data_IF_776597068982
#
_entry.id   IF_776597068982
#
_cell.length_a   1.000
_cell.length_b   1.000
_cell.length_c   1.000
_cell.angle_alpha   90.00
_cell.angle_beta   90.00
_cell.angle_gamma   90.00
#
_symmetry.space_group_name_H-M   'P 1'
#
loop_
_entity.id
_entity.type
_entity.pdbx_description
1 polymer ?
#
# COMPACT_ATOMS: atom_id res chain seq x y z
N UNK A 1 9.28 10.36 8.56
CA UNK A 1 9.00 10.51 10.05
C UNK A 1 8.38 12.11 10.07
N UNK A 2 6.88 12.12 10.58
CA UNK A 2 6.55 13.44 11.47
C UNK A 2 5.77 13.43 12.86
N UNK A 3 5.91 14.60 13.55
CA UNK A 3 4.83 15.07 14.47
C UNK A 3 6.51 14.84 15.63
N UNK A 4 5.72 15.04 17.23
CA UNK A 4 6.43 15.01 18.21
C UNK A 4 7.58 14.26 18.28
N UNK A 5 9.01 14.24 18.97
CA UNK A 5 9.66 13.31 19.68
C UNK A 5 8.64 12.54 20.56
N UNK A 6 9.56 11.35 20.81
CA UNK A 6 8.62 10.64 21.85
C UNK A 6 7.21 10.45 21.84
N UNK A 7 6.76 10.78 20.83
CA UNK A 7 4.94 10.23 20.42
C UNK A 7 4.67 9.07 20.15
N UNK A 8 3.56 8.53 20.81
CA UNK A 8 3.42 7.02 20.28
C UNK A 8 3.73 6.82 18.83
N UNK A 9 4.18 6.14 18.02
CA UNK A 9 4.76 5.65 16.82
C UNK A 9 2.74 5.02 16.09
N UNK A 10 2.56 5.85 14.72
CA UNK A 10 1.63 5.13 13.66
C UNK A 10 2.48 5.31 12.27
N UNK A 11 2.35 3.74 11.75
CA UNK A 11 2.86 3.60 10.56
C UNK A 11 1.66 3.55 9.59
N UNK A 12 1.69 4.05 8.55
CA UNK A 12 0.45 4.17 7.12
C UNK A 12 1.26 3.81 6.24
N UNK A 13 0.57 2.41 5.65
CA UNK A 13 0.88 1.18 4.42
C UNK A 13 -0.27 2.10 3.04
N UNK A 14 0.00 2.79 2.35
CA UNK A 14 -0.76 2.92 1.13
C UNK A 14 -1.11 1.58 0.44
N UNK A 15 -1.88 1.99 -0.64
CA UNK A 15 -2.55 0.74 -1.58
C UNK A 15 -1.62 1.00 -2.89
N UNK A 16 -2.31 0.06 -4.13
CA UNK A 16 -1.41 0.06 -5.33
C UNK A 16 -1.40 1.08 -6.25
N UNK A 17 -1.85 1.87 -6.46
CA UNK A 17 -1.90 2.65 -7.16
C UNK A 17 -1.84 4.54 -6.38
N UNK A 18 -1.70 4.46 -5.48
CA UNK A 18 -1.90 5.82 -4.48
C UNK A 18 -0.85 5.73 -3.46
N UNK A 19 0.30 6.35 -3.56
CA UNK A 19 1.86 6.42 -2.84
C UNK A 19 1.05 7.43 -1.63
N UNK A 20 1.98 7.44 -0.89
CA UNK A 20 2.02 7.52 0.78
C UNK A 20 0.85 9.02 1.47
N UNK A 21 0.87 9.97 0.24
CA UNK A 21 0.32 11.46 -0.01
C UNK A 21 -1.56 10.89 0.82
N UNK A 22 -1.70 10.09 -0.12
CA UNK A 22 -3.14 9.62 0.43
C UNK A 22 -3.40 9.53 2.37
N UNK A 23 -2.28 9.22 2.78
CA UNK A 23 -2.52 9.96 4.35
C UNK A 23 -2.11 10.63 4.63
N UNK A 24 -2.17 11.86 3.92
CA UNK A 24 -1.52 13.16 4.53
C UNK A 24 -2.51 13.85 5.74
N UNK A 25 -3.66 13.87 5.21
CA UNK A 25 -4.92 13.69 6.03
C UNK A 25 -5.07 13.60 7.45
N UNK A 26 -5.01 11.91 7.45
CA UNK A 26 -4.77 10.94 8.81
C UNK A 26 -3.63 11.27 9.76
N UNK A 27 -2.30 11.64 8.92
CA UNK A 27 -1.37 11.59 9.76
C UNK A 27 -1.63 13.19 10.20
N UNK A 28 -2.24 14.35 9.54
CA UNK A 28 -2.06 15.53 10.73
C UNK A 28 -2.79 15.46 11.56
N UNK A 29 -4.11 15.00 11.15
CA UNK A 29 -4.54 14.41 12.24
C UNK A 29 -3.95 13.54 13.74
N UNK A 30 -3.40 12.84 13.67
CA UNK A 30 -2.70 11.66 14.01
C UNK A 30 -1.49 12.54 15.15
N UNK A 31 -0.92 13.45 14.20
CA UNK A 31 -0.02 14.51 14.33
C UNK A 31 -0.88 15.42 15.86
N UNK A 32 -1.77 16.12 15.67
CA UNK A 32 -2.70 16.85 15.74
C UNK A 32 -3.05 16.19 17.65
N UNK A 33 -2.95 14.85 17.69
CA UNK A 33 -3.48 13.92 19.01
C UNK A 33 -1.98 13.55 19.45
N UNK A 34 -0.50 14.12 18.94
CA UNK A 34 0.56 13.50 19.80
C UNK A 34 1.52 12.73 19.13
N UNK A 35 0.54 11.89 18.30
CA UNK A 35 1.38 10.93 18.03
C UNK A 35 2.86 10.82 16.78
N UNK A 36 3.32 10.17 16.58
CA UNK A 36 4.70 10.41 15.39
C UNK A 36 4.34 9.41 14.23
N UNK A 37 4.11 10.34 13.21
CA UNK A 37 3.76 9.59 11.91
C UNK A 37 4.61 8.72 11.13
N UNK A 38 5.08 7.79 10.86
CA UNK A 38 5.72 7.58 9.34
C UNK A 38 4.52 7.05 8.22
N UNK A 39 4.73 7.96 6.95
CA UNK A 39 4.19 7.57 5.81
C UNK A 39 5.56 7.65 4.97
N UNK A 40 5.03 6.50 4.35
CA UNK A 40 6.54 6.09 3.01
C UNK A 40 5.86 5.39 1.71
N UNK A 41 6.68 5.87 1.02
CA UNK A 41 5.74 4.70 -0.55
C UNK A 41 6.90 3.50 -0.77
N UNK A 42 5.69 2.85 -1.02
CA UNK A 42 6.53 1.43 -1.43
C UNK A 42 7.12 1.42 -2.52
N UNK A 43 8.08 0.39 -2.85
CA UNK A 43 8.56 0.03 -3.33
C UNK A 43 8.31 0.41 -4.95
N UNK A 44 8.51 0.76 -5.78
CA UNK A 44 7.47 1.06 -7.13
C UNK A 44 6.62 1.89 -7.27
N UNK A 45 6.67 2.53 -6.24
CA UNK A 45 5.55 3.97 -5.58
C UNK A 45 6.37 5.00 -5.69
N UNK A 46 5.86 6.10 -6.03
CA UNK A 46 6.39 7.62 -5.69
C UNK A 46 7.63 7.54 -5.59
N UNK A 47 8.71 8.46 -4.65
CA UNK A 47 9.55 8.41 -4.94
C UNK A 47 10.52 7.35 -4.49
N UNK A 48 10.12 6.40 -4.39
CA UNK A 48 10.75 5.33 -3.63
C UNK A 48 11.48 4.53 -4.96
N UNK A 49 12.24 3.38 -4.55
CA UNK A 49 12.65 2.60 -6.00
C UNK A 49 12.09 1.53 -6.18
N UNK A 50 12.67 1.49 -7.52
CA UNK A 50 12.17 0.32 -8.27
C UNK A 50 12.65 -0.95 -8.79
N UNK A 51 12.80 -1.60 -7.55
CA UNK A 51 13.71 -3.11 -7.46
C UNK A 51 13.29 -4.22 -8.48
N UNK A 52 13.93 -4.92 -8.60
CA UNK A 52 13.05 -5.76 -9.60
C UNK A 52 12.61 -7.15 -8.65
N UNK A 53 11.84 -8.16 -8.95
CA UNK A 53 11.54 -8.74 -7.73
C UNK A 53 9.91 -9.20 -7.78
N UNK A 54 9.53 -9.89 -7.11
CA UNK A 54 8.26 -10.65 -7.10
C UNK A 54 7.68 -9.36 -5.95
N UNK A 55 6.75 -8.88 -6.18
CA UNK A 55 6.10 -7.86 -5.26
C UNK A 55 4.82 -8.52 -4.32
N UNK A 56 5.21 -9.61 -3.61
CA UNK A 56 4.47 -10.47 -2.74
C UNK A 56 4.61 -10.15 -1.22
N UNK A 57 3.90 -10.35 0.02
CA UNK A 57 3.85 -10.40 1.20
C UNK A 57 5.14 -10.24 1.67
N UNK A 58 6.36 -10.96 1.45
CA UNK A 58 7.88 -10.95 2.03
C UNK A 58 8.68 -9.73 1.65
N UNK A 59 8.40 -9.78 0.42
CA UNK A 59 9.14 -8.22 -0.08
C UNK A 59 8.63 -7.08 0.31
N UNK A 60 7.04 -6.67 0.68
CA UNK A 60 6.51 -5.39 1.24
C UNK A 60 6.79 -5.40 2.95
N UNK A 61 7.00 -6.79 3.67
CA UNK A 61 7.66 -7.07 5.07
C UNK A 61 8.82 -6.45 5.16
N UNK A 62 9.19 -7.52 4.12
CA UNK A 62 10.97 -6.99 4.28
C UNK A 62 11.55 -5.40 4.04
N UNK A 63 10.95 -4.80 3.07
CA UNK A 63 11.05 -2.94 2.78
C UNK A 63 10.69 -2.34 4.15
N UNK A 64 9.33 -2.93 4.81
CA UNK A 64 9.04 -2.19 5.83
C UNK A 64 9.99 -2.23 7.21
N UNK A 65 10.54 -3.73 7.41
CA UNK A 65 11.20 -3.73 8.47
C UNK A 65 12.97 -3.31 8.05
N UNK A 66 13.36 -3.34 7.34
CA UNK A 66 14.65 -2.67 6.58
C UNK A 66 14.09 -0.70 6.81
N UNK A 67 13.16 -0.42 6.61
CA UNK A 67 13.01 0.87 7.07
C UNK A 67 12.86 1.55 8.00
N UNK A 68 12.25 0.29 9.12
CA UNK A 68 12.19 0.81 10.88
C UNK A 68 13.78 0.40 11.48
N UNK A 69 14.35 -0.51 10.91
CA UNK A 69 15.74 -0.79 11.54
C UNK A 69 16.67 0.53 10.74
N UNK A 70 16.57 0.85 9.30
CA UNK A 70 17.13 2.34 9.20
C UNK A 70 16.98 3.42 9.83
N UNK A 71 15.86 3.63 10.28
CA UNK A 71 15.42 4.51 11.06
C UNK A 71 15.42 4.60 12.94
N UNK A 72 16.02 3.12 12.99
CA UNK A 72 15.97 3.25 14.74
C UNK A 72 14.97 3.26 15.31
N UNK A 73 13.81 2.59 14.65
CA UNK A 73 11.96 2.45 15.22
C UNK A 73 11.95 1.24 15.53
N UNK A 74 11.93 1.07 17.15
CA UNK A 74 12.22 -0.65 17.84
C UNK A 74 10.96 -0.81 18.72
N UNK A 75 9.95 0.35 18.98
CA UNK A 75 8.88 0.67 20.04
C UNK A 75 7.54 -0.17 19.02
N UNK A 76 7.38 -0.62 19.94
CA UNK A 76 5.80 -1.33 19.18
C UNK A 76 4.93 0.30 18.62
N UNK A 77 3.87 -0.40 17.63
CA UNK A 77 3.26 0.75 16.79
C UNK A 77 2.12 0.36 16.32
N UNK A 78 1.07 1.66 16.26
CA UNK A 78 -0.09 1.60 15.56
C UNK A 78 0.29 1.29 14.18
N UNK A 79 -0.46 0.18 13.24
CA UNK A 79 -0.28 0.06 12.11
C UNK A 79 -1.40 0.46 11.47
N UNK A 80 -1.34 1.20 10.11
CA UNK A 80 -2.70 1.90 9.80
C UNK A 80 -2.35 0.90 7.73
N UNK A 81 -3.47 0.08 7.40
CA UNK A 81 -3.32 -0.16 5.73
C UNK A 81 -4.51 0.28 4.79
N UNK A 82 -4.56 0.61 4.29
CA UNK A 82 -5.26 1.37 3.16
C UNK A 82 -5.20 0.10 1.97
N UNK A 83 -6.48 -0.73 1.67
CA UNK A 83 -6.59 -0.70 0.15
C UNK A 83 -5.77 -2.32 -0.26
N UNK A 84 -4.44 -2.03 -0.74
CA UNK A 84 -3.27 -3.27 -0.72
C UNK A 84 -2.37 -3.21 0.27
N UNK A 85 -2.23 -1.52 0.73
CA UNK A 85 -1.72 -1.90 1.99
C UNK A 85 -2.16 -2.53 3.11
N UNK A 86 -3.59 -2.76 3.07
CA UNK A 86 -4.53 -3.44 4.07
C UNK A 86 -3.88 -5.21 4.75
N UNK A 87 -3.27 -5.46 2.80
CA UNK A 87 -3.22 -6.79 2.76
C UNK A 87 -1.58 -7.08 3.32
N UNK A 88 -0.97 -5.57 3.17
CA UNK A 88 0.37 -5.81 3.32
C UNK A 88 0.29 -5.38 4.70
N UNK A 89 -0.50 -4.96 5.66
CA UNK A 89 -0.36 -4.68 6.98
C UNK A 89 -0.31 -5.88 7.82
N UNK A 90 -1.52 -6.96 7.23
CA UNK A 90 -2.02 -7.61 7.89
C UNK A 90 -1.13 -9.02 8.02
N UNK A 91 -0.27 -8.99 6.87
CA UNK A 91 0.52 -9.73 6.40
C UNK A 91 2.05 -9.91 7.74
N UNK A 92 2.12 -8.41 7.74
CA UNK A 92 3.03 -7.85 8.97
C UNK A 92 2.90 -8.36 10.07
N UNK A 93 1.79 -8.07 10.53
CA UNK A 93 1.49 -7.96 11.44
C UNK A 93 1.05 -9.27 12.13
N UNK A 94 1.02 -10.39 11.34
CA UNK A 94 1.15 -11.76 11.68
C UNK A 94 2.43 -12.51 11.84
N UNK A 95 3.54 -11.30 11.13
CA UNK A 95 5.06 -12.04 11.20
C UNK A 95 5.28 -11.61 12.37
N UNK A 96 5.03 -10.65 12.67
CA UNK A 96 5.74 -9.73 14.10
C UNK A 96 4.78 -9.11 14.98
N UNK A 97 3.89 -10.04 15.60
CA UNK A 97 2.76 -9.64 16.60
C UNK A 97 3.18 -9.13 17.90
N UNK A 98 4.10 -9.09 18.01
CA UNK A 98 5.00 -8.20 19.58
C UNK A 98 4.95 -6.59 18.88
N UNK A 99 5.32 -6.28 17.52
CA UNK A 99 5.72 -5.34 17.19
C UNK A 99 4.26 -4.40 17.00
N UNK A 100 3.20 -5.08 16.93
CA UNK A 100 1.87 -4.11 15.95
C UNK A 100 1.37 -4.19 17.29
N UNK A 101 0.92 -2.75 18.10
CA UNK A 101 0.12 -2.76 18.99
C UNK A 101 -1.61 -2.52 18.55
N UNK A 102 -1.80 -2.00 17.80
CA UNK A 102 -2.94 -2.02 17.10
C UNK A 102 -3.01 -2.03 15.42
N UNK A 103 -3.52 -2.90 15.03
CA UNK A 103 -4.10 -3.28 13.55
C UNK A 103 -5.10 -2.26 12.55
N UNK A 104 -5.10 -1.57 12.17
CA UNK A 104 -5.99 -0.84 11.52
C UNK A 104 -6.40 -0.77 9.82
N UNK A 105 -6.99 -1.49 9.47
CA UNK A 105 -8.25 -1.89 7.99
C UNK A 105 -8.79 -1.11 7.49
N UNK A 106 -8.53 0.14 6.91
CA UNK A 106 -8.91 1.12 5.66
C UNK A 106 -9.62 0.10 4.40
N UNK A 107 -10.88 -0.48 4.45
CA UNK A 107 -11.19 -1.16 2.75
C UNK A 107 -9.90 -1.92 2.23
N UNK A 108 -9.55 -2.99 3.32
CA UNK A 108 -8.27 -4.07 2.97
C UNK A 108 -8.83 -4.43 1.23
N UNK A 109 -7.87 -5.00 0.62
CA UNK A 109 -7.65 -6.37 -0.15
C UNK A 109 -7.57 -7.65 0.19
N UNK A 110 -7.83 -8.08 -0.54
CA UNK A 110 -7.81 -10.18 -0.25
C UNK A 110 -8.45 -10.25 0.56
N UNK A 111 -9.71 -9.49 0.73
CA UNK A 111 -11.27 -9.76 1.51
C UNK A 111 -12.18 -10.74 0.73
N UNK A 112 -11.62 -11.33 -0.51
CA UNK A 112 -12.22 -12.00 -1.82
C UNK A 112 -13.27 -11.03 -2.76
N UNK A 113 -12.83 -9.88 -3.18
CA UNK A 113 -13.08 -9.08 -3.56
C UNK A 113 -12.14 -9.11 -5.15
N UNK A 114 -12.80 -9.58 -5.92
CA UNK A 114 -11.89 -9.64 -7.08
C UNK A 114 -11.36 -8.29 -8.12
N UNK A 115 -10.13 -8.51 -8.43
CA UNK A 115 -9.66 -7.39 -9.29
C UNK A 115 -10.45 -7.86 -10.30
N UNK A 116 -10.98 -6.55 -10.96
CA UNK A 116 -12.14 -6.62 -11.81
C UNK A 116 -11.60 -7.74 -13.01
N UNK A 117 -12.52 -8.13 -13.36
CA UNK A 117 -12.26 -9.56 -14.27
C UNK A 117 -10.82 -9.82 -15.56
N UNK A 118 -10.81 -8.87 -16.37
CA UNK A 118 -10.13 -8.31 -17.14
C UNK A 118 -8.56 -8.51 -16.21
N UNK A 119 -8.31 -7.58 -15.35
CA UNK A 119 -6.65 -7.30 -14.90
C UNK A 119 -6.54 -8.42 -14.59
N UNK A 120 -7.83 -9.02 -13.81
CA UNK A 120 -7.59 -10.49 -13.16
C UNK A 120 -6.66 -11.50 -14.12
N UNK A 121 -7.20 -11.40 -15.21
CA UNK A 121 -6.85 -12.59 -16.52
C UNK A 121 -5.51 -12.35 -16.83
N UNK A 122 -5.27 -11.20 -17.31
CA UNK A 122 -4.43 -10.47 -17.75
C UNK A 122 -3.05 -10.68 -17.13
N UNK A 123 -3.83 -10.34 -16.30
CA UNK A 123 -2.47 -10.23 -14.86
C UNK A 123 -1.58 -11.80 -14.86
N UNK A 124 -2.17 -12.35 -14.93
CA UNK A 124 -2.12 -13.79 -14.81
C UNK A 124 -1.61 -14.52 -15.82
N UNK A 125 -1.23 -14.02 -17.06
CA UNK A 125 -0.80 -14.21 -18.32
C UNK A 125 0.46 -13.69 -18.89
N UNK A 126 1.66 -14.49 -18.99
CA UNK A 126 2.94 -14.10 -18.88
C UNK A 126 3.17 -13.34 -20.58
N UNK A 127 3.88 -12.48 -20.78
CA UNK A 127 4.33 -12.14 -22.16
C UNK A 127 2.97 -11.47 -22.53
N UNK A 128 2.05 -12.20 -23.35
CA UNK A 128 0.85 -10.96 -23.90
C UNK A 128 0.02 -10.12 -22.63
N UNK A 129 0.22 -10.68 -21.84
CA UNK A 129 -0.70 -10.40 -20.78
C UNK A 129 -0.01 -9.17 -20.48
N UNK A 130 1.49 -8.91 -20.11
CA UNK A 130 2.09 -7.53 -19.92
C UNK A 130 2.60 -7.17 -20.88
N UNK A 131 2.07 -7.32 -21.97
CA UNK A 131 2.00 -6.12 -23.40
C UNK A 131 0.46 -5.27 -23.13
N UNK A 132 -0.37 -6.34 -23.17
CA UNK A 132 -1.91 -5.92 -22.67
C UNK A 132 -2.05 -4.50 -21.36
N UNK A 133 -1.56 -5.09 -20.57
CA UNK A 133 -1.21 -4.33 -19.46
C UNK A 133 -0.69 -3.46 -19.73
N UNK A 134 0.71 -2.81 -20.25
CA UNK A 134 1.34 -1.92 -20.37
C UNK A 134 0.40 -0.73 -21.73
N UNK A 135 -0.10 -1.72 -22.41
CA UNK A 135 -0.49 -0.56 -23.61
C UNK A 135 -2.00 -0.07 -23.31
N UNK A 136 -2.54 -1.01 -22.35
CA UNK A 136 -4.31 -0.51 -21.72
C UNK A 136 -4.50 0.26 -19.96
N UNK A 137 -3.15 0.28 -19.60
CA UNK A 137 -3.52 0.26 -18.15
C UNK A 137 -3.12 1.73 -18.01
N UNK A 138 -2.54 3.00 -18.74
CA UNK A 138 -2.58 4.00 -18.41
C UNK A 138 -3.90 4.97 -19.08
N UNK A 139 -4.05 4.27 -19.89
CA UNK A 139 -6.03 4.47 -19.98
C UNK A 139 -6.67 4.63 -18.68
N UNK A 140 -6.99 3.16 -18.30
CA UNK A 140 -7.44 2.56 -17.61
C UNK A 140 -7.37 3.73 -16.34
N UNK A 141 -6.23 4.09 -15.50
CA UNK A 141 -5.99 4.49 -14.90
C UNK A 141 -5.86 5.68 -14.59
N UNK A 142 -6.07 6.77 -15.90
CA UNK A 142 -6.63 8.06 -16.59
C UNK A 142 -8.07 8.19 -16.46
N UNK A 143 -8.74 7.10 -16.95
CA UNK A 143 -10.16 7.20 -16.38
C UNK A 143 -10.79 6.92 -15.43
N UNK A 144 -9.65 6.16 -14.55
CA UNK A 144 -10.64 5.51 -13.02
C UNK A 144 -10.36 6.86 -11.93
N UNK A 145 -9.12 7.29 -12.18
CA UNK A 145 -8.94 8.71 -11.52
C UNK A 145 -9.79 9.84 -11.38
N UNK A 146 -10.11 9.69 -12.66
CA UNK A 146 -11.02 10.74 -13.64
C UNK A 146 -12.45 10.73 -12.90
N UNK A 147 -13.10 9.78 -12.85
CA UNK A 147 -14.35 9.48 -11.95
C UNK A 147 -14.25 9.48 -10.86
N UNK A 148 -13.24 9.37 -10.10
CA UNK A 148 -12.76 9.72 -8.61
C UNK A 148 -13.24 11.12 -8.65
N UNK A 149 -12.99 12.32 -9.50
CA UNK A 149 -12.74 13.75 -9.26
C UNK A 149 -14.05 14.21 -8.89
N UNK A 150 -14.87 13.70 -8.48
CA UNK A 150 -16.25 14.43 -8.41
C UNK A 150 -16.54 13.52 -7.08
N UNK A 151 -15.58 12.83 -6.58
CA UNK A 151 -15.60 12.60 -5.04
C UNK A 151 -15.12 13.38 -4.10
N UNK A 152 -15.45 14.28 -3.08
CA UNK A 152 -14.37 14.76 -2.29
C UNK A 152 -13.61 14.13 -1.35
N UNK A 153 -12.05 14.50 -1.49
CA UNK A 153 -11.13 14.45 -0.77
C UNK A 153 -10.53 15.27 0.18
N UNK A 154 -10.04 15.26 1.25
CA UNK A 154 -9.37 15.40 1.88
C UNK A 154 -7.66 15.49 1.60
N UNK A 155 -7.28 14.51 0.49
CA UNK A 155 -6.15 15.02 -0.28
C UNK A 155 -6.31 16.01 -1.42
N UNK A 156 -5.44 17.29 -0.94
CA UNK A 156 -5.43 17.76 -2.34
C UNK A 156 -4.36 17.43 -3.70
N UNK A 157 -5.16 17.96 -4.55
CA UNK A 157 -4.60 17.62 -5.93
C UNK A 157 -4.44 15.87 -5.91
N UNK A 158 -5.33 15.15 -5.13
CA UNK A 158 -5.38 13.98 -5.05
C UNK A 158 -4.88 13.20 -6.48
N UNK A 159 -5.93 13.74 -7.42
CA UNK A 159 -6.46 12.88 -9.21
C UNK A 159 -4.80 13.05 -9.88
N UNK A 160 -4.50 14.58 -9.39
CA UNK A 160 -3.30 15.16 -10.55
C UNK A 160 -2.16 14.45 -10.00
N UNK A 161 -1.66 14.02 -8.58
CA UNK A 161 -0.93 13.51 -8.03
C UNK A 161 -1.06 12.13 -8.12
N UNK A 162 -2.08 11.05 -8.59
CA UNK A 162 -2.58 9.89 -8.84
C UNK A 162 -1.76 9.68 -10.11
N UNK A 163 -2.53 10.36 -11.18
CA UNK A 163 -2.02 10.36 -12.46
C UNK A 163 -0.57 10.45 -12.90
N UNK A 164 0.31 11.57 -12.08
CA UNK A 164 1.60 11.53 -11.97
C UNK A 164 2.44 10.44 -11.63
N UNK A 165 1.99 9.44 -11.27
CA UNK A 165 2.30 8.37 -11.28
C UNK A 165 3.20 7.44 -12.32
N UNK A 166 2.19 7.51 -13.74
CA UNK A 166 2.26 7.07 -14.91
C UNK A 166 3.46 7.74 -15.60
N UNK A 167 4.22 8.50 -14.82
CA UNK A 167 5.49 9.64 -15.24
C UNK A 167 6.65 8.93 -15.06
N UNK A 168 6.22 8.14 -13.78
CA UNK A 168 7.66 7.59 -13.23
C UNK A 168 7.62 5.79 -13.70
N UNK A 169 9.02 5.94 -14.51
CA UNK A 169 9.33 4.49 -15.29
C UNK A 169 9.64 3.43 -14.03
N UNK A 170 8.86 2.68 -14.61
CA UNK A 170 9.00 1.43 -13.52
C UNK A 170 7.64 1.16 -12.75
N UNK A 171 6.63 2.30 -12.74
CA UNK A 171 5.22 2.01 -11.77
C UNK A 171 4.27 0.84 -12.81
N UNK A 172 4.26 0.68 -13.68
CA UNK A 172 3.77 0.30 -14.44
C UNK A 172 3.52 -1.53 -14.33
N UNK A 173 5.06 -1.99 -14.67
CA UNK A 173 5.65 -3.25 -14.05
C UNK A 173 5.62 -3.48 -12.61
N UNK A 174 5.52 -2.16 -11.47
CA UNK A 174 5.44 -2.26 -10.10
C UNK A 174 3.74 -2.88 -10.00
N UNK A 175 3.06 -2.06 -10.53
CA UNK A 175 1.37 -2.43 -10.25
C UNK A 175 1.32 -3.89 -11.00
N UNK A 176 1.91 -4.52 -11.91
CA UNK A 176 2.10 -5.68 -12.75
C UNK A 176 2.63 -6.77 -11.42
N UNK A 177 3.88 -6.51 -11.04
CA UNK A 177 4.03 -7.38 -10.21
C UNK A 177 3.55 -7.21 -8.87
N UNK A 178 2.66 -6.56 -7.98
CA UNK A 178 2.03 -6.26 -7.08
C UNK A 178 0.54 -7.27 -7.56
N UNK A 179 0.08 -6.73 -8.72
CA UNK A 179 -0.91 -8.06 -9.05
C UNK A 179 -0.51 -9.11 -9.21
N UNK A 180 0.64 -9.87 -9.43
CA UNK A 180 0.38 -11.08 -9.26
C UNK A 180 1.32 -11.90 -8.00
N UNK A 181 1.33 -10.51 -7.40
CA UNK A 181 2.05 -11.32 -5.96
C UNK A 181 1.10 -10.76 -5.10
N UNK A 182 1.10 -9.92 -3.99
CA UNK A 182 0.26 -9.93 -2.64
C UNK A 182 -1.17 -9.37 -2.98
N UNK A 183 -1.73 -9.11 -4.16
CA UNK A 183 -3.32 -8.93 -4.45
C UNK A 183 -3.84 -9.94 -4.91
N UNK A 184 -3.03 -11.13 -5.79
CA UNK A 184 -3.43 -12.67 -5.58
C UNK A 184 -3.49 -13.26 -4.69
N UNK A 185 -3.02 -13.10 -3.42
CA UNK A 185 -3.00 -13.90 -2.27
C UNK A 185 -4.09 -13.30 -1.87
N UNK A 186 -4.67 -14.77 -1.08
CA UNK A 186 -6.46 -14.94 -0.37
C UNK A 186 -5.54 -14.43 1.19
N UNK A 187 -6.14 -13.51 1.72
CA UNK A 187 -5.94 -13.10 3.29
C UNK A 187 -6.68 -13.65 4.31
N UNK A 188 -7.29 -14.72 3.62
CA UNK A 188 -8.14 -15.16 5.06
C UNK A 188 -7.34 -16.04 6.46
N UNK A 189 -6.46 -16.46 5.56
CA UNK A 189 -5.32 -17.21 6.36
C UNK A 189 -4.94 -15.99 8.36
N UNK A 190 -4.53 -14.93 7.20
CA UNK A 190 -3.89 -14.08 8.16
C UNK A 190 -4.71 -13.41 8.94
N UNK A 191 -6.13 -12.92 8.18
CA UNK A 191 -6.92 -12.40 9.50
C UNK A 191 -7.66 -13.48 10.61
N UNK A 192 -7.74 -14.74 10.12
CA UNK A 192 -7.96 -15.68 11.31
C UNK A 192 -7.14 -15.97 12.28
N UNK A 193 -5.69 -15.36 11.65
CA UNK A 193 -4.44 -15.95 12.17
C UNK A 193 -4.33 -14.58 13.51
N UNK A 194 -4.68 -12.99 13.03
CA UNK A 194 -4.59 -11.82 13.96
C UNK A 194 -6.20 -11.99 14.91
N UNK A 195 -6.97 -12.93 14.80
CA UNK A 195 -8.37 -12.98 15.20
C UNK A 195 -8.04 -13.66 16.65
N UNK A 196 -6.72 -14.63 16.57
CA UNK A 196 -6.64 -15.85 18.06
C UNK A 196 -5.44 -14.74 18.99
N UNK A 197 -4.66 -14.13 18.11
CA UNK A 197 -3.76 -12.99 19.15
C UNK A 197 -4.57 -11.63 19.70
N UNK A 198 -5.67 -11.43 18.80
CA UNK A 198 -6.02 -9.95 19.27
C UNK A 198 -7.08 -10.13 20.36
#
# INVERSE_FOLDING_TARGET
LLGPPGGPLAICIHGLSTPSFVFEALAAFLIGRGHRVLIYDHYGRGYSDRPMGRQDARFFASHLTELLDHLDLKEDFDLYGYSMGGSIAAAYAVQNPSSVKQLILLAPAGMGHKLGNLFGWVSRVWGLGDWLVYARYPRLHLAGTEAERAISSSVSFLIERQQKELHYRGFIPAILSSARGILAHKMAAEHSAIQRHG
#
